data_IF_382636092459
#
_entry.id   IF_382636092459
#
_cell.length_a   1.000
_cell.length_b   1.000
_cell.length_c   1.000
_cell.angle_alpha   90.00
_cell.angle_beta   90.00
_cell.angle_gamma   90.00
#
_symmetry.space_group_name_H-M   'P 1'
#
loop_
_entity.id
_entity.type
_entity.pdbx_description
1 polymer ?
#
# COMPACT_ATOMS: atom_id res chain seq x y z
N UNK A 1 9.62 -2.32 -16.30
CA UNK A 1 11.05 -1.74 -16.29
C UNK A 1 11.63 -1.61 -15.11
N UNK A 2 13.03 -2.46 -14.57
CA UNK A 2 13.96 -1.94 -13.45
C UNK A 2 15.26 -2.02 -14.18
N UNK A 3 16.05 -0.87 -13.43
CA UNK A 3 17.42 -0.88 -13.82
C UNK A 3 18.46 -2.19 -12.94
N UNK A 4 19.42 -2.09 -13.12
CA UNK A 4 20.17 -3.15 -12.75
C UNK A 4 20.51 -2.76 -11.24
N UNK A 5 20.03 -1.82 -10.72
CA UNK A 5 19.90 -1.61 -9.19
C UNK A 5 18.57 -2.14 -8.68
N UNK A 6 17.43 -2.30 -9.67
CA UNK A 6 16.15 -2.22 -8.74
C UNK A 6 15.02 -1.26 -9.15
N UNK A 7 15.81 0.02 -9.66
CA UNK A 7 14.81 1.31 -9.70
C UNK A 7 13.50 0.89 -11.02
N UNK A 8 12.56 1.35 -10.76
CA UNK A 8 11.66 1.49 -11.79
C UNK A 8 12.18 2.58 -12.57
N UNK A 9 12.09 2.34 -13.83
CA UNK A 9 12.92 3.14 -15.10
C UNK A 9 11.62 3.54 -16.33
N UNK A 10 10.33 2.74 -15.89
CA UNK A 10 9.31 2.77 -16.69
C UNK A 10 8.45 2.04 -16.42
N UNK A 11 6.85 2.06 -16.72
CA UNK A 11 5.77 1.29 -16.31
C UNK A 11 4.98 1.63 -15.39
N UNK A 12 4.15 1.10 -14.56
CA UNK A 12 2.97 1.58 -14.20
C UNK A 12 3.16 0.74 -12.76
N UNK A 13 3.42 1.05 -11.45
CA UNK A 13 3.04 0.44 -9.98
C UNK A 13 1.49 0.48 -9.81
N UNK A 14 0.76 -0.53 -9.28
CA UNK A 14 -0.35 -0.46 -8.56
C UNK A 14 -0.04 -0.17 -7.06
N UNK A 15 -0.52 0.50 -6.35
CA UNK A 15 -0.29 0.49 -4.74
C UNK A 15 -1.74 0.01 -4.26
N UNK A 16 -2.06 -1.34 -3.58
CA UNK A 16 -2.89 -1.20 -2.98
C UNK A 16 -2.66 -1.35 -1.64
N UNK A 17 -3.62 -0.82 -0.89
CA UNK A 17 -3.61 -0.45 0.70
C UNK A 17 -4.23 -1.79 1.76
N UNK A 18 -4.07 -2.08 2.30
CA UNK A 18 -4.83 -2.97 2.96
C UNK A 18 -5.21 -2.40 3.69
N UNK A 19 -6.63 -2.53 4.60
CA UNK A 19 -7.36 -1.82 5.57
C UNK A 19 -7.80 -2.18 6.36
N UNK A 20 -7.75 -2.35 7.86
CA UNK A 20 -8.71 -3.13 8.41
C UNK A 20 -9.69 -3.93 8.35
N UNK A 21 -9.53 -5.71 8.32
CA UNK A 21 -10.52 -6.22 8.35
C UNK A 21 -11.15 -6.63 6.98
N UNK A 22 -10.58 -5.93 5.88
CA UNK A 22 -10.87 -5.98 4.37
C UNK A 22 -9.73 -6.94 3.93
N UNK A 23 -9.59 -7.76 4.02
CA UNK A 23 -8.67 -8.74 3.81
C UNK A 23 -9.48 -9.39 2.54
N UNK A 24 -10.46 -9.51 2.49
CA UNK A 24 -11.55 -10.50 1.51
C UNK A 24 -11.70 -9.56 0.43
N UNK A 25 -11.76 -8.72 0.61
CA UNK A 25 -11.82 -7.43 -0.95
C UNK A 25 -10.97 -7.09 -1.30
N UNK A 26 -9.47 -7.07 0.02
CA UNK A 26 -8.65 -6.65 -0.52
C UNK A 26 -7.91 -7.95 -2.29
N UNK A 27 -8.25 -9.19 -1.37
CA UNK A 27 -7.70 -10.93 -2.13
C UNK A 27 -8.60 -10.00 -3.66
N UNK A 28 -9.88 -10.11 -3.82
CA UNK A 28 -10.43 -9.98 -4.64
C UNK A 28 -10.44 -8.66 -6.12
N UNK A 29 -9.62 -7.78 -5.14
CA UNK A 29 -9.41 -6.68 -5.90
C UNK A 29 -7.43 -7.32 -6.51
N UNK A 30 -6.85 -7.74 -6.05
CA UNK A 30 -5.60 -8.53 -6.39
C UNK A 30 -5.77 -9.41 -7.53
N UNK A 31 -7.00 -10.57 -7.31
CA UNK A 31 -7.38 -11.01 -8.35
C UNK A 31 -7.64 -10.40 -9.47
N UNK A 32 -8.42 -9.44 -9.70
CA UNK A 32 -9.19 -8.77 -10.48
C UNK A 32 -7.79 -7.68 -11.66
N UNK A 33 -6.89 -7.55 -10.53
CA UNK A 33 -5.88 -6.88 -11.30
C UNK A 33 -5.04 -7.54 -12.04
N UNK A 34 -4.78 -8.60 -11.21
CA UNK A 34 -3.95 -9.93 -11.93
C UNK A 34 -4.41 -10.44 -13.36
N UNK A 35 -5.80 -10.68 -13.32
CA UNK A 35 -6.11 -10.84 -13.94
C UNK A 35 -6.18 -10.42 -15.09
N UNK A 36 -6.65 -8.94 -15.09
CA UNK A 36 -6.77 -7.95 -15.91
C UNK A 36 -6.01 -7.53 -17.03
N UNK A 37 -4.54 -7.51 -15.90
CA UNK A 37 -2.94 -6.70 -16.46
C UNK A 37 -1.89 -7.53 -16.15
N UNK A 38 -1.82 -8.70 -15.73
CA UNK A 38 -0.70 -10.08 -15.22
C UNK A 38 0.31 -9.42 -15.46
N UNK A 39 1.42 -9.32 -15.82
CA UNK A 39 2.72 -8.92 -15.32
C UNK A 39 2.70 -7.42 -16.45
N UNK A 40 2.04 -6.85 -16.92
CA UNK A 40 1.99 -5.52 -17.19
C UNK A 40 2.40 -4.63 -16.28
N UNK A 41 1.90 -4.79 -14.99
CA UNK A 41 1.62 -3.96 -13.67
C UNK A 41 2.75 -4.79 -12.86
N UNK A 42 3.41 -3.56 -11.83
CA UNK A 42 3.40 -4.03 -10.52
C UNK A 42 2.60 -3.79 -9.73
N UNK A 43 2.74 -4.90 -8.60
CA UNK A 43 1.46 -4.59 -7.57
C UNK A 43 2.59 -4.89 -6.38
N UNK A 44 2.46 -3.31 -5.93
CA UNK A 44 2.72 -2.95 -4.70
C UNK A 44 1.70 -3.06 -3.57
N UNK A 45 1.81 -4.66 -2.84
CA UNK A 45 1.15 -4.93 -1.63
C UNK A 45 1.52 -3.65 -0.60
N UNK A 46 0.47 -2.79 0.11
CA UNK A 46 1.14 -1.88 1.37
C UNK A 46 -0.12 -2.28 2.49
N UNK A 47 0.57 -2.66 3.58
CA UNK A 47 0.01 -2.29 4.84
C UNK A 47 0.22 -0.67 5.91
N UNK A 48 0.79 -0.07 5.07
CA UNK A 48 0.93 0.97 5.75
C UNK A 48 -0.44 2.23 6.19
N UNK A 49 -0.93 1.44 7.10
CA UNK A 49 -2.89 2.24 7.55
C UNK A 49 -2.56 2.72 8.99
N UNK A 50 -2.26 4.18 8.95
CA UNK A 50 -2.33 4.98 10.32
C UNK A 50 -3.56 5.37 10.78
N UNK A 51 -3.88 4.94 11.73
CA UNK A 51 -5.54 5.01 12.19
C UNK A 51 -5.17 6.47 13.66
N UNK A 52 -4.90 7.30 12.71
CA UNK A 52 -4.42 8.84 14.00
C UNK A 52 -5.20 10.03 13.77
N UNK A 53 -6.16 9.92 12.57
CA UNK A 53 -6.36 11.30 12.36
C UNK A 53 -8.10 10.95 13.35
N UNK A 54 -8.30 11.96 13.55
CA UNK A 54 -9.84 12.64 14.51
C UNK A 54 -10.71 12.60 13.32
N UNK A 55 -11.13 12.62 12.26
CA UNK A 55 -11.74 11.86 10.62
C UNK A 55 -12.29 10.51 10.93
N UNK A 56 -11.44 9.82 11.39
CA UNK A 56 -11.66 8.46 11.17
C UNK A 56 -12.19 8.30 12.57
N UNK A 57 -12.44 8.45 13.95
CA UNK A 57 -12.96 8.17 14.80
C UNK A 57 -14.67 7.72 14.36
N UNK A 58 -15.44 8.62 13.73
CA UNK A 58 -16.53 8.08 13.35
C UNK A 58 -16.95 6.92 12.88
N UNK A 59 -15.66 5.81 12.19
CA UNK A 59 -15.19 4.42 11.90
C UNK A 59 -14.54 3.82 12.70
N UNK A 60 -15.22 3.16 13.37
CA UNK A 60 -14.50 2.57 14.32
C UNK A 60 -13.18 1.33 13.95
N UNK A 61 -14.25 0.62 12.92
CA UNK A 61 -13.56 -0.20 12.09
C UNK A 61 -12.45 -0.17 11.75
N UNK A 62 -12.09 1.38 11.32
CA UNK A 62 -11.10 1.86 10.40
C UNK A 62 -10.36 2.44 11.77
N UNK A 63 -9.83 2.16 13.18
CA UNK A 63 -9.86 2.66 14.27
C UNK A 63 -8.41 2.10 14.74
N UNK A 64 -8.22 1.09 14.19
CA UNK A 64 -6.97 0.26 14.47
C UNK A 64 -5.60 0.21 13.21
N UNK A 65 -4.87 -0.56 13.35
CA UNK A 65 -3.64 -0.82 12.22
C UNK A 65 -4.30 -2.18 12.00
N UNK A 66 -3.51 -2.51 10.71
CA UNK A 66 -4.01 -3.87 9.83
C UNK A 66 -3.02 -4.81 10.77
N UNK A 67 -3.50 -6.18 11.26
CA UNK A 67 -2.40 -6.78 12.06
C UNK A 67 -1.51 -7.38 11.18
N UNK A 68 -0.23 -8.43 11.66
CA UNK A 68 0.29 -8.88 10.86
C UNK A 68 -0.57 -10.14 10.00
N UNK A 69 -1.10 -10.83 10.62
CA UNK A 69 -2.08 -12.23 10.00
C UNK A 69 -3.02 -11.34 9.02
N UNK A 70 -3.48 -10.55 9.23
CA UNK A 70 -4.30 -9.77 7.64
C UNK A 70 -3.53 -9.73 6.56
N UNK A 71 -2.08 -9.06 6.63
CA UNK A 71 -1.26 -8.81 5.60
C UNK A 71 -1.16 -9.49 5.19
N UNK A 72 -0.13 -10.92 5.87
CA UNK A 72 0.20 -12.28 5.62
C UNK A 72 -0.50 -12.89 4.68
N UNK A 73 -1.53 -13.13 5.19
CA UNK A 73 -2.44 -14.00 4.67
C UNK A 73 -3.17 -13.37 3.41
N UNK A 74 -2.87 -12.34 2.99
CA UNK A 74 -3.27 -11.10 1.30
C UNK A 74 -1.99 -11.53 0.92
N UNK A 75 -0.92 -11.70 1.50
CA UNK A 75 -0.04 -11.98 0.35
C UNK A 75 0.54 -13.07 0.47
N UNK A 76 0.23 -13.75 0.86
CA UNK A 76 0.23 -15.43 0.74
C UNK A 76 -0.84 -16.05 -0.52
N UNK A 77 -2.12 -14.88 -0.54
CA UNK A 77 -2.84 -15.12 -1.44
C UNK A 77 -2.28 -14.31 -2.54
N UNK A 78 -1.77 -13.58 -2.82
CA UNK A 78 -0.80 -12.94 -4.04
C UNK A 78 -0.13 -14.03 -4.28
N UNK A 79 0.62 -14.38 -4.15
CA UNK A 79 1.69 -15.44 -4.19
C UNK A 79 0.84 -16.59 -5.38
N UNK A 80 -0.10 -16.95 -4.38
CA UNK A 80 -1.46 -18.42 -4.63
C UNK A 80 -1.75 -17.64 -5.91
N UNK A 81 -2.24 -16.67 -6.28
CA UNK A 81 -3.02 -15.59 -7.60
C UNK A 81 -1.88 -16.09 -8.74
N UNK A 82 -0.63 -16.41 -8.60
CA UNK A 82 0.40 -16.08 -9.71
C UNK A 82 0.91 -14.44 -9.94
N UNK A 83 1.06 -13.84 -8.43
CA UNK A 83 1.86 -12.17 -8.78
C UNK A 83 3.09 -12.61 -9.00
N UNK A 84 3.85 -12.36 -9.59
CA UNK A 84 5.15 -12.46 -9.72
C UNK A 84 6.31 -10.82 -9.71
N UNK A 85 5.39 -10.20 -9.93
CA UNK A 85 5.72 -8.68 -10.00
C UNK A 85 5.19 -7.90 -8.76
N UNK A 86 5.30 -8.67 -7.90
CA UNK A 86 5.09 -7.97 -6.40
C UNK A 86 6.74 -6.81 -5.66
N UNK A 87 5.97 -5.91 -4.63
CA UNK A 87 6.37 -5.48 -3.92
C UNK A 87 5.83 -5.98 -2.40
N UNK A 88 6.29 -6.22 -1.22
CA UNK A 88 5.91 -6.52 -0.02
C UNK A 88 6.87 -5.67 0.95
N UNK A 89 6.10 -5.15 2.27
CA UNK A 89 6.43 -4.54 2.83
C UNK A 89 7.45 -5.48 4.19
N UNK A 90 8.32 -5.28 4.28
CA UNK A 90 9.12 -6.20 5.61
C UNK A 90 9.08 -5.24 6.94
N UNK A 91 8.59 -5.76 8.16
CA UNK A 91 8.63 -4.95 9.27
C UNK A 91 7.52 -4.26 9.78
N UNK A 92 7.70 -3.58 11.21
CA UNK A 92 6.91 -3.04 11.74
C UNK A 92 6.03 -1.47 10.64
N UNK A 93 4.92 -1.69 10.56
CA UNK A 93 4.20 -0.95 10.02
C UNK A 93 3.29 -0.02 10.23
N UNK A 94 3.77 1.18 10.07
CA UNK A 94 2.65 2.49 10.50
C UNK A 94 3.15 2.74 11.61
N UNK A 95 4.54 3.43 11.73
CA UNK A 95 4.71 4.46 12.83
C UNK A 95 4.09 6.44 12.63
N UNK A 96 3.69 6.78 13.30
CA UNK A 96 3.31 8.32 13.32
C UNK A 96 4.57 8.85 12.78
N UNK A 97 5.81 8.29 12.66
CA UNK A 97 6.84 9.25 11.96
C UNK A 97 6.37 9.23 10.67
N UNK A 98 5.65 8.34 10.14
CA UNK A 98 5.87 8.34 8.42
C UNK A 98 4.27 9.44 7.96
N UNK A 99 3.73 10.13 9.12
CA UNK A 99 3.34 10.95 8.89
C UNK A 99 3.56 12.26 8.98
N UNK A 100 3.57 12.76 7.21
CA UNK A 100 4.40 14.07 6.85
C UNK A 100 3.54 15.56 7.79
N UNK A 101 3.87 15.99 8.42
CA UNK A 101 3.37 16.93 9.29
C UNK A 101 2.32 18.05 8.76
N UNK A 102 2.72 18.06 7.47
CA UNK A 102 1.48 18.56 6.26
C UNK A 102 1.30 20.26 6.82
N UNK A 103 2.25 20.80 7.43
CA UNK A 103 2.42 22.13 7.16
C UNK A 103 3.34 23.30 6.07
N UNK A 104 3.47 22.11 5.02
CA UNK A 104 3.80 22.63 3.68
C UNK A 104 5.59 23.01 4.19
N UNK A 105 6.33 22.69 5.12
CA UNK A 105 7.44 22.29 5.57
C UNK A 105 7.57 21.00 4.52
N UNK A 106 9.28 21.31 3.66
CA UNK A 106 10.03 20.51 2.93
C UNK A 106 9.91 20.53 1.56
N UNK A 107 8.70 21.05 1.34
CA UNK A 107 8.38 21.58 -0.40
C UNK A 107 9.41 22.49 -0.19
N UNK A 108 9.46 22.16 -2.42
CA UNK A 108 10.06 23.13 -2.98
C UNK A 108 9.50 24.81 -2.68
N UNK A 109 10.18 25.83 -2.66
CA UNK A 109 9.67 27.26 -2.96
C UNK A 109 8.52 27.40 -4.12
N UNK A 110 8.77 26.87 -5.55
CA UNK A 110 7.79 27.02 -6.27
C UNK A 110 6.34 26.34 -5.77
N UNK A 111 6.57 25.34 -5.02
CA UNK A 111 5.24 24.43 -4.36
C UNK A 111 4.56 25.38 -2.95
N UNK A 112 5.31 26.78 -2.58
CA UNK A 112 4.98 27.58 -1.48
C UNK A 112 3.89 28.33 -2.18
N UNK A 113 4.03 28.93 -3.57
CA UNK A 113 2.93 30.19 -4.02
C UNK A 113 1.42 29.51 -3.97
N UNK A 114 1.10 30.09 -2.67
CA UNK A 114 -0.49 30.26 -2.37
C UNK A 114 -1.31 31.05 -1.71
#
# INVERSE_FOLDING_TARGET
RLDERGVMIGGVIVRQLLLPGRVGETQRLTTTLHARYGDRVYLSLMNQYTPILPQVAPSPELCRTVTPDEYDQWVDYAVDCGVEKGFVQEGDTAEESFIPPFDGSGLPDFLRRG
#
